data_IF_299689327996
#
_entry.id   IF_299689327996
#
_cell.length_a   1.000
_cell.length_b   1.000
_cell.length_c   1.000
_cell.angle_alpha   90.00
_cell.angle_beta   90.00
_cell.angle_gamma   90.00
#
_symmetry.space_group_name_H-M   'P 1'
#
loop_
_entity.id
_entity.type
_entity.pdbx_description
1 polymer ?
#
# COMPACT_ATOMS: atom_id res chain seq x y z
N UNK A 1 -1.97 5.48 11.13
CA UNK A 1 -1.12 5.32 12.19
C UNK A 1 -1.48 3.61 12.35
N UNK A 2 -1.62 2.08 12.37
CA UNK A 2 -1.97 1.38 12.71
C UNK A 2 -0.69 0.87 13.11
N UNK A 3 -0.09 0.79 14.17
CA UNK A 3 0.93 -0.47 14.88
C UNK A 3 0.58 -1.48 14.72
N UNK A 4 1.16 -2.54 14.01
CA UNK A 4 0.76 -3.76 14.62
C UNK A 4 2.13 -4.48 15.31
N UNK A 5 1.39 -4.51 16.59
CA UNK A 5 2.16 -5.11 17.74
C UNK A 5 2.26 -6.54 17.22
N UNK A 6 3.03 -6.98 17.39
CA UNK A 6 3.36 -8.96 17.26
C UNK A 6 3.60 -9.17 18.42
N UNK A 7 2.45 -10.21 19.08
CA UNK A 7 2.52 -10.88 20.43
C UNK A 7 3.29 -11.70 19.86
N UNK A 8 4.53 -12.11 20.63
CA UNK A 8 5.01 -13.54 20.80
C UNK A 8 4.18 -14.18 21.29
N UNK A 9 4.20 -15.36 20.70
CA UNK A 9 3.19 -16.88 20.69
C UNK A 9 2.71 -17.47 19.63
N UNK A 10 2.55 -17.41 18.51
CA UNK A 10 1.80 -18.35 17.62
C UNK A 10 3.16 -18.79 16.40
N UNK A 11 3.45 -20.08 16.63
CA UNK A 11 3.95 -20.29 15.53
C UNK A 11 3.66 -19.68 14.33
N UNK A 12 4.86 -19.67 13.15
CA UNK A 12 4.09 -19.59 11.79
C UNK A 12 3.00 -20.42 11.23
N UNK A 13 2.61 -20.03 10.47
CA UNK A 13 1.57 -20.98 9.65
C UNK A 13 2.09 -22.20 8.69
N UNK A 14 2.16 -23.49 9.08
CA UNK A 14 2.60 -24.17 8.06
C UNK A 14 2.82 -24.35 6.96
N UNK A 15 3.49 -24.22 5.98
CA UNK A 15 3.41 -24.35 4.56
C UNK A 15 3.22 -25.43 4.25
N UNK A 16 1.78 -25.29 3.35
CA UNK A 16 1.14 -26.27 3.02
C UNK A 16 2.26 -27.08 1.69
N UNK A 17 2.74 -28.05 1.00
CA UNK A 17 3.95 -27.78 1.19
C UNK A 17 3.72 -28.05 -0.81
N UNK A 18 4.70 -27.24 -1.22
CA UNK A 18 5.45 -28.21 -2.74
C UNK A 18 6.69 -28.31 -2.00
N UNK A 19 7.05 -29.48 -2.92
CA UNK A 19 8.72 -30.12 -2.01
C UNK A 19 9.11 -30.14 -3.63
N UNK A 20 10.30 -29.43 -3.30
CA UNK A 20 11.65 -29.82 -4.17
C UNK A 20 12.73 -29.50 -3.21
N UNK A 21 13.46 -30.36 -3.21
CA UNK A 21 14.89 -30.33 -2.75
C UNK A 21 15.97 -29.70 -3.33
N UNK A 22 17.16 -28.69 -2.51
CA UNK A 22 18.14 -28.64 -3.16
C UNK A 22 18.17 -27.13 -2.46
N UNK A 23 19.40 -27.42 -1.35
CA UNK A 23 20.37 -26.77 -0.75
C UNK A 23 19.64 -25.56 0.18
N UNK A 24 19.60 -25.65 1.73
CA UNK A 24 19.59 -24.55 2.43
C UNK A 24 20.47 -23.02 1.89
N UNK A 25 20.07 -22.53 0.85
CA UNK A 25 20.40 -20.64 1.04
C UNK A 25 19.57 -20.06 1.06
N UNK A 26 19.06 -18.79 1.41
CA UNK A 26 18.93 -17.28 1.09
C UNK A 26 17.91 -17.01 0.56
N UNK A 27 16.91 -18.02 0.48
CA UNK A 27 15.47 -17.52 0.42
C UNK A 27 14.68 -16.36 0.35
N UNK A 28 14.11 -16.01 -0.59
CA UNK A 28 13.03 -15.01 -0.72
C UNK A 28 11.71 -15.42 -0.13
N UNK A 29 11.00 -14.48 0.38
CA UNK A 29 9.69 -15.03 0.95
C UNK A 29 8.53 -13.74 0.13
N UNK A 30 7.85 -14.25 -0.93
CA UNK A 30 6.87 -13.25 -1.45
C UNK A 30 5.91 -13.30 -1.30
N UNK A 31 5.17 -12.22 -0.50
CA UNK A 31 3.47 -12.60 -0.27
C UNK A 31 2.75 -11.23 -1.29
N UNK A 32 2.13 -11.78 -1.79
CA UNK A 32 0.91 -10.84 -2.57
C UNK A 32 -0.88 -11.07 -2.31
N UNK A 33 -1.31 -9.51 -2.04
CA UNK A 33 -2.67 -9.91 -1.95
C UNK A 33 -3.54 -9.18 -3.68
N UNK A 34 -4.60 -8.74 -3.42
CA UNK A 34 -5.86 -8.68 -4.55
C UNK A 34 -6.83 -7.63 -3.49
N UNK A 35 -7.05 -6.87 -3.31
CA UNK A 35 -8.03 -5.91 -3.27
C UNK A 35 -9.34 -5.76 -4.14
N UNK A 36 -10.34 -6.18 -4.45
CA UNK A 36 -10.83 -5.51 -5.32
C UNK A 36 -12.38 -5.52 -5.10
N UNK A 37 -13.24 -3.87 -4.77
CA UNK A 37 -14.52 -3.70 -4.29
C UNK A 37 -15.11 -3.01 -5.57
N UNK A 38 -16.40 -3.37 -5.64
CA UNK A 38 -17.44 -2.34 -6.92
C UNK A 38 -18.50 -2.32 -6.19
N UNK A 39 -19.29 -1.00 -6.82
CA UNK A 39 -20.78 -0.62 -6.88
C UNK A 39 -21.39 -0.88 -7.89
N UNK A 40 -23.06 -0.78 -8.27
CA UNK A 40 -23.62 -1.14 -9.36
C UNK A 40 -23.62 0.16 -9.63
N UNK A 41 -23.18 0.72 -11.28
CA UNK A 41 -23.35 2.47 -11.51
C UNK A 41 -22.22 3.06 -10.66
N UNK A 42 -21.55 2.73 -10.09
CA UNK A 42 -20.46 3.51 -9.45
C UNK A 42 -19.16 3.16 -8.92
N UNK A 43 -18.00 3.62 -8.17
CA UNK A 43 -16.98 2.89 -8.20
C UNK A 43 -16.12 1.90 -8.34
N UNK A 44 -14.97 1.20 -8.68
CA UNK A 44 -14.65 0.06 -8.85
C UNK A 44 -12.95 0.23 -8.37
N UNK A 45 -12.96 -0.57 -7.55
CA UNK A 45 -11.07 -0.13 -7.40
C UNK A 45 -11.20 -1.57 -7.37
N UNK A 46 -9.35 -1.54 -7.66
CA UNK A 46 -8.67 -3.14 -8.13
C UNK A 46 -6.81 -2.48 -7.37
N UNK A 47 -6.86 -3.17 -6.46
CA UNK A 47 -5.34 -3.24 -6.03
C UNK A 47 -4.47 -4.00 -5.62
N UNK A 48 -3.61 -4.27 -6.40
CA UNK A 48 -3.03 -5.65 -6.04
C UNK A 48 -1.38 -4.96 -5.50
N UNK A 49 -1.26 -5.82 -4.72
CA UNK A 49 -0.23 -5.46 -3.55
C UNK A 49 0.91 -7.16 -3.71
N UNK A 50 2.47 -6.73 -4.24
CA UNK A 50 3.23 -7.56 -3.73
C UNK A 50 4.42 -7.16 -2.69
N UNK A 51 4.76 -7.70 -2.02
CA UNK A 51 5.69 -7.90 -0.98
C UNK A 51 6.90 -8.66 -0.91
N UNK A 52 8.17 -8.20 -0.72
CA UNK A 52 9.23 -9.62 -1.13
C UNK A 52 10.14 -9.30 0.55
N UNK A 53 10.46 -10.21 1.15
CA UNK A 53 11.35 -9.98 2.17
C UNK A 53 12.38 -10.66 1.66
N UNK A 54 13.79 -10.65 2.36
CA UNK A 54 15.15 -10.92 2.31
C UNK A 54 15.49 -11.38 3.66
N UNK A 55 15.47 -12.37 4.38
CA UNK A 55 16.36 -12.03 5.62
C UNK A 55 18.06 -13.04 4.84
N UNK A 56 18.72 -12.16 5.39
CA UNK A 56 20.18 -13.02 5.27
C UNK A 56 20.94 -13.56 6.13
N UNK A 57 21.42 -14.13 6.25
CA UNK A 57 22.30 -15.42 7.64
C UNK A 57 23.07 -14.06 8.25
N UNK A 58 23.59 -13.16 7.83
CA UNK A 58 24.48 -12.69 8.44
C UNK A 58 23.05 -11.44 9.62
N UNK A 59 22.06 -11.91 9.25
CA UNK A 59 20.96 -11.01 10.53
C UNK A 59 20.29 -9.64 9.96
N UNK A 60 20.98 -9.40 8.12
CA UNK A 60 20.13 -8.43 7.65
C UNK A 60 18.99 -8.74 7.24
N UNK A 61 17.72 -7.73 7.10
CA UNK A 61 16.44 -8.06 6.41
C UNK A 61 16.41 -6.72 5.61
N UNK A 62 16.18 -7.26 4.12
CA UNK A 62 15.37 -5.99 3.33
C UNK A 62 13.85 -6.76 2.76
N UNK A 63 13.34 -5.29 3.00
CA UNK A 63 11.84 -5.32 2.36
C UNK A 63 11.88 -4.54 1.30
N UNK A 64 10.76 -5.16 0.46
CA UNK A 64 10.83 -4.32 -0.74
C UNK A 64 9.07 -4.71 -0.99
N UNK A 65 8.23 -3.83 -1.49
CA UNK A 65 6.88 -3.42 -1.58
C UNK A 65 6.35 -2.65 -3.05
N UNK A 66 5.52 -3.40 -3.39
CA UNK A 66 5.19 -2.86 -4.53
C UNK A 66 3.42 -3.02 -4.56
N UNK A 67 2.72 -1.70 -4.80
CA UNK A 67 1.28 -1.30 -4.88
C UNK A 67 0.67 -0.79 -6.51
N UNK A 68 -0.08 -1.16 -6.87
CA UNK A 68 -0.83 -0.52 -7.94
C UNK A 68 -2.60 -0.96 -7.45
N UNK A 69 -3.04 0.51 -7.10
CA UNK A 69 -4.30 0.64 -7.22
C UNK A 69 -5.24 1.66 -8.30
N UNK A 70 -6.31 1.48 -8.38
CA UNK A 70 -6.77 2.24 -9.02
C UNK A 70 -8.34 2.24 -8.80
N UNK A 71 -8.83 3.57 -8.97
CA UNK A 71 -10.11 4.02 -8.74
C UNK A 71 -10.40 4.68 -9.94
N UNK A 72 -12.44 3.88 -10.71
CA UNK A 72 -12.65 4.11 -11.65
C UNK A 72 -14.23 4.25 -11.51
N UNK A 73 -14.87 4.71 -12.25
CA UNK A 73 -16.62 5.19 -12.12
C UNK A 73 -16.76 6.08 -11.44
N UNK A 74 -18.19 6.25 -11.49
CA UNK A 74 -19.15 7.13 -11.29
C UNK A 74 -18.76 7.22 -9.90
N UNK A 75 -18.31 9.07 -9.59
CA UNK A 75 -18.13 9.42 -8.20
C UNK A 75 -18.83 10.57 -7.80
N UNK A 76 -19.56 10.83 -6.83
CA UNK A 76 -20.10 12.45 -6.05
C UNK A 76 -19.40 13.71 -6.36
N UNK A 77 -19.72 14.21 -7.17
CA UNK A 77 -19.31 15.98 -7.25
C UNK A 77 -19.41 16.43 -6.08
N UNK A 78 -19.84 16.26 -4.96
CA UNK A 78 -19.93 16.92 -3.18
C UNK A 78 -21.20 17.99 -3.98
N UNK A 79 -22.35 17.79 -5.12
CA UNK A 79 -23.15 18.79 -4.93
C UNK A 79 -24.37 17.75 -4.30
N UNK A 80 -25.51 18.77 -3.69
CA UNK A 80 -26.70 17.91 -3.52
C UNK A 80 -27.86 18.00 -4.34
N UNK A 81 -28.93 16.82 -4.63
CA UNK A 81 -29.67 16.78 -5.40
C UNK A 81 -30.62 18.02 -5.64
N UNK A 82 -30.55 18.13 -6.53
CA UNK A 82 -31.38 19.75 -7.07
C UNK A 82 -32.86 19.73 -7.70
N UNK A 83 -34.24 19.94 -7.79
CA UNK A 83 -34.83 19.96 -8.70
C UNK A 83 -34.53 20.84 -10.23
N UNK A 84 -33.82 21.45 -10.52
CA UNK A 84 -33.51 21.95 -11.59
C UNK A 84 -31.93 21.15 -11.98
N UNK A 85 -32.03 21.34 -13.50
CA UNK A 85 -30.92 20.35 -13.77
C UNK A 85 -29.74 21.19 -13.55
N UNK A 86 -28.63 20.56 -13.52
CA UNK A 86 -26.99 21.19 -12.54
C UNK A 86 -26.44 20.68 -13.91
N UNK A 87 -25.65 21.88 -14.33
CA UNK A 87 -24.34 21.62 -15.52
C UNK A 87 -22.85 21.77 -14.79
N UNK A 88 -22.38 20.45 -15.59
CA UNK A 88 -20.75 20.61 -14.83
C UNK A 88 -19.94 20.85 -16.44
N UNK A 89 -18.84 21.52 -15.97
CA UNK A 89 -18.08 21.68 -16.67
C UNK A 89 -16.12 21.42 -16.48
N UNK A 90 -15.30 20.71 -17.15
CA UNK A 90 -14.18 20.32 -16.53
C UNK A 90 -13.14 21.19 -17.67
N UNK A 91 -12.23 21.79 -16.47
CA UNK A 91 -11.58 23.15 -16.94
C UNK A 91 -10.51 22.74 -18.22
N UNK A 92 -9.80 21.06 -17.91
CA UNK A 92 -9.06 20.47 -18.55
C UNK A 92 -9.57 19.82 -20.00
N UNK A 93 -10.77 19.69 -20.01
CA UNK A 93 -11.51 18.94 -21.42
C UNK A 93 -12.63 19.09 -21.73
N UNK A 94 -12.72 20.12 -22.91
CA UNK A 94 -14.43 20.82 -23.13
C UNK A 94 -14.98 19.94 -23.12
N UNK A 95 -14.41 18.16 -23.85
CA UNK A 95 -15.72 17.33 -23.95
C UNK A 95 -16.36 16.40 -22.77
N UNK A 96 -16.06 17.21 -21.74
CA UNK A 96 -16.44 16.17 -20.40
C UNK A 96 -17.80 17.35 -19.64
N UNK A 97 -17.53 18.23 -20.93
CA UNK A 97 -19.13 18.66 -19.65
C UNK A 97 -20.80 17.68 -20.05
N UNK A 98 -21.33 18.15 -19.11
CA UNK A 98 -22.70 17.31 -19.01
C UNK A 98 -23.27 17.80 -18.11
N UNK A 99 -24.76 17.20 -18.20
CA UNK A 99 -25.78 17.85 -17.61
C UNK A 99 -26.32 16.42 -16.30
N UNK A 100 -26.64 16.83 -15.25
CA UNK A 100 -26.99 15.92 -14.24
C UNK A 100 -28.73 15.87 -14.58
N UNK A 101 -29.74 15.41 -14.34
CA UNK A 101 -31.13 15.91 -14.71
C UNK A 101 -31.65 15.98 -13.41
N UNK A 102 -32.49 16.55 -13.06
CA UNK A 102 -33.51 16.52 -11.62
C UNK A 102 -34.02 15.38 -10.58
N UNK A 103 -33.50 15.26 -9.65
CA UNK A 103 -33.70 14.61 -8.29
C UNK A 103 -32.23 13.77 -9.02
N UNK A 104 -31.66 13.58 -9.37
CA UNK A 104 -30.66 12.74 -9.62
C UNK A 104 -29.26 13.12 -8.93
N UNK A 105 -28.69 12.47 -8.17
CA UNK A 105 -27.04 12.70 -7.58
C UNK A 105 -26.48 13.22 -8.47
N UNK A 106 -25.32 14.36 -8.56
CA UNK A 106 -24.69 14.68 -9.57
C UNK A 106 -23.56 13.57 -9.16
N UNK A 107 -23.06 13.18 -10.60
CA UNK A 107 -21.42 12.34 -10.30
C UNK A 107 -20.59 12.33 -11.43
N UNK A 108 -19.61 12.04 -11.30
CA UNK A 108 -18.43 12.57 -12.29
C UNK A 108 -18.74 10.93 -13.50
N UNK A 109 -18.49 10.79 -14.12
CA UNK A 109 -19.04 9.10 -14.94
C UNK A 109 -17.18 8.84 -15.11
N UNK A 110 -16.87 9.87 -15.29
CA UNK A 110 -15.26 10.05 -16.45
C UNK A 110 -14.15 9.91 -15.22
N UNK A 111 -14.67 9.96 -13.91
CA UNK A 111 -13.74 9.75 -12.60
C UNK A 111 -12.66 7.99 -13.20
N UNK A 112 -10.74 8.36 -12.98
CA UNK A 112 -10.35 7.76 -13.36
C UNK A 112 -8.79 8.18 -12.34
N UNK A 113 -8.72 7.43 -11.26
CA UNK A 113 -7.29 7.70 -10.71
C UNK A 113 -6.69 5.91 -10.94
N UNK A 114 -5.47 6.47 -10.65
CA UNK A 114 -4.16 5.66 -10.65
C UNK A 114 -3.14 5.64 -10.23
N UNK A 115 -2.46 4.85 -9.35
CA UNK A 115 -1.80 5.17 -8.61
C UNK A 115 -0.34 3.87 -8.58
N UNK A 116 0.61 4.06 -8.85
CA UNK A 116 1.82 3.44 -8.38
C UNK A 116 2.54 3.41 -7.14
N UNK A 117 2.92 2.99 -6.24
CA UNK A 117 4.01 2.99 -6.13
C UNK A 117 5.16 1.65 -5.35
N UNK A 118 6.21 2.36 -4.48
CA UNK A 118 6.54 1.05 -4.38
C UNK A 118 7.83 1.50 -3.22
N UNK A 119 8.26 0.94 -2.44
CA UNK A 119 9.00 1.27 -1.30
C UNK A 119 10.01 0.09 -0.55
N UNK A 120 10.66 0.46 -0.18
CA UNK A 120 11.87 -0.70 0.73
C UNK A 120 12.47 -0.02 1.44
N UNK A 121 12.93 -0.78 2.24
CA UNK A 121 13.64 -0.75 3.66
C UNK A 121 15.06 -1.80 3.89
N UNK A 122 16.03 -1.52 4.57
CA UNK A 122 16.74 -2.12 5.15
C UNK A 122 17.26 -2.55 6.27
N UNK A 123 17.27 -3.43 7.20
CA UNK A 123 17.31 -3.55 8.22
C UNK A 123 18.74 -4.15 8.51
N UNK A 124 19.56 -3.45 9.72
CA UNK A 124 20.98 -3.53 9.16
C UNK A 124 21.36 -4.15 10.84
N UNK A 125 21.77 -5.41 11.56
CA UNK A 125 22.25 -5.79 12.98
C UNK A 125 23.64 -5.37 13.23
N UNK A 126 23.63 -3.93 13.88
CA UNK A 126 25.16 -3.40 14.19
C UNK A 126 25.64 -3.83 15.39
N UNK A 127 24.90 -4.95 16.31
CA UNK A 127 25.78 -5.59 17.10
C UNK A 127 24.21 -6.71 17.42
N UNK A 128 24.62 -8.10 18.25
CA UNK A 128 23.90 -8.15 18.87
C UNK A 128 22.21 -8.14 19.55
N UNK A 129 22.38 -6.69 20.02
CA UNK A 129 20.99 -6.11 20.45
C UNK A 129 20.95 -4.77 20.04
N UNK A 130 21.67 -4.60 18.42
CA UNK A 130 21.57 -2.99 18.31
C UNK A 130 20.93 -3.32 16.41
N UNK A 131 19.90 -2.49 16.44
CA UNK A 131 19.60 -2.94 14.68
C UNK A 131 19.45 -1.64 14.23
N UNK A 132 19.74 -1.05 12.48
CA UNK A 132 19.53 0.31 12.12
C UNK A 132 18.55 -0.11 10.98
N UNK A 133 17.37 0.74 10.95
CA UNK A 133 16.73 0.30 9.69
C UNK A 133 16.41 1.86 8.82
N UNK A 134 17.15 1.30 7.84
CA UNK A 134 16.81 2.66 6.31
C UNK A 134 15.59 2.32 5.20
N UNK A 135 14.97 3.45 5.01
CA UNK A 135 13.80 3.02 4.11
C UNK A 135 13.25 4.39 3.65
N UNK A 136 12.80 3.67 2.08
CA UNK A 136 12.25 5.00 1.37
C UNK A 136 11.10 4.33 0.67
N UNK A 137 9.93 5.19 0.27
CA UNK A 137 9.25 5.07 -0.61
C UNK A 137 8.72 6.39 -1.70
N UNK A 138 8.32 6.45 -3.10
CA UNK A 138 7.81 6.87 -3.42
C UNK A 138 6.56 6.57 -4.27
N UNK A 139 5.75 7.27 -4.83
CA UNK A 139 4.57 6.99 -5.58
C UNK A 139 4.13 8.02 -6.60
N UNK A 140 3.20 7.63 -7.49
CA UNK A 140 3.16 8.63 -8.68
C UNK A 140 1.40 8.61 -8.75
N UNK A 141 0.63 9.34 -8.71
CA UNK A 141 -0.62 9.39 -9.78
C UNK A 141 -0.39 10.47 -10.49
N UNK A 142 -1.69 10.48 -10.81
CA UNK A 142 -1.58 11.17 -12.56
C UNK A 142 -1.15 12.73 -12.70
N UNK A 143 -1.26 13.66 -11.60
CA UNK A 143 -1.06 14.45 -11.21
C UNK A 143 -0.20 15.00 -9.43
N UNK A 144 0.61 13.89 -8.97
CA UNK A 144 0.60 14.39 -7.78
C UNK A 144 2.05 12.97 -7.66
N UNK A 145 3.22 13.59 -7.41
CA UNK A 145 4.45 12.80 -7.08
C UNK A 145 4.99 12.82 -5.14
N UNK A 146 5.23 11.79 -4.98
CA UNK A 146 5.25 11.63 -3.49
C UNK A 146 6.78 10.74 -3.26
N UNK A 147 7.75 10.99 -2.42
CA UNK A 147 9.09 10.80 -2.14
C UNK A 147 8.83 10.83 -0.33
N UNK A 148 9.25 9.96 0.19
CA UNK A 148 9.65 9.63 1.47
C UNK A 148 10.21 9.21 2.24
N UNK A 149 11.22 9.11 2.91
CA UNK A 149 12.51 8.62 3.84
C UNK A 149 12.56 8.25 5.04
N UNK A 150 12.84 7.50 5.50
CA UNK A 150 12.57 6.66 7.21
C UNK A 150 14.21 6.28 7.42
N UNK A 151 14.30 6.51 8.81
CA UNK A 151 15.25 6.22 9.96
C UNK A 151 15.26 5.42 11.14
N UNK A 152 15.36 4.43 11.44
CA UNK A 152 15.16 3.82 13.13
C UNK A 152 15.84 3.25 13.23
N UNK A 153 16.24 3.44 14.70
CA UNK A 153 17.31 2.81 15.74
C UNK A 153 16.54 1.93 16.41
N UNK A 154 16.91 0.56 16.83
CA UNK A 154 16.32 -0.18 18.00
C UNK A 154 17.00 -1.00 19.02
N UNK A 155 17.28 -0.99 19.99
CA UNK A 155 18.00 -1.86 20.96
C UNK A 155 17.69 -2.88 21.88
N UNK A 156 17.41 -4.09 22.02
CA UNK A 156 17.65 -5.15 22.83
C UNK A 156 17.85 -4.83 23.87
N UNK A 157 17.19 -5.23 25.08
CA UNK A 157 17.42 -5.29 26.57
C UNK A 157 17.19 -6.72 27.21
N UNK A 158 17.32 -7.25 28.24
CA UNK A 158 17.23 -8.45 28.99
C UNK A 158 16.72 -9.94 28.02
N UNK A 159 17.52 -10.10 27.37
CA UNK A 159 17.72 -11.55 26.09
C UNK A 159 16.86 -11.05 25.34
N UNK A 160 15.85 -10.08 24.52
CA UNK A 160 15.52 -9.32 23.92
C UNK A 160 13.94 -9.41 24.63
N UNK A 161 13.88 -9.96 25.60
CA UNK A 161 12.63 -9.31 26.65
C UNK A 161 12.09 -7.52 26.18
N UNK A 162 12.79 -6.49 25.94
CA UNK A 162 12.32 -5.58 25.64
C UNK A 162 13.23 -4.66 24.67
N UNK A 163 12.60 -3.83 24.08
CA UNK A 163 13.07 -3.39 22.68
C UNK A 163 12.62 -1.93 22.73
N UNK A 164 13.60 -0.94 23.08
CA UNK A 164 13.31 0.26 22.77
C UNK A 164 13.96 0.91 21.66
N UNK A 165 13.01 1.75 20.79
CA UNK A 165 13.30 1.97 19.57
C UNK A 165 13.15 3.64 19.13
N UNK A 166 13.77 4.55 18.22
CA UNK A 166 13.53 5.63 18.03
C UNK A 166 13.57 5.84 16.50
N UNK A 167 12.61 6.42 16.04
CA UNK A 167 12.72 7.10 14.59
C UNK A 167 10.99 7.57 14.10
#
# INVERSE_FOLDING_TARGET
>A
MLGVARANGQEPPEPAGHAEGGSAANHWVVDSALSYYQEKGRIRVIEPIVNAVKDFQNGQIVNLQFVVDSLTGATPLGAVTSFLPQVWTNASKAAHSYTTAPGTLPVDPFYHDVRVAASGSWQLPLSRVLSWTVGAKASYELDFLSLTGSTSIARNFNEDNTTLSFG
#
